data_IF_176847300411
#
_entry.id   IF_176847300411
#
_cell.length_a   1.000
_cell.length_b   1.000
_cell.length_c   1.000
_cell.angle_alpha   90.00
_cell.angle_beta   90.00
_cell.angle_gamma   90.00
#
_symmetry.space_group_name_H-M   'P 1'
#
loop_
_entity.id
_entity.type
_entity.pdbx_description
1 polymer ?
#
# COMPACT_ATOMS: atom_id res chain seq x y z
N UNK A 1 13.46 -19.90 -21.61
CA UNK A 1 14.46 -18.73 -21.38
C UNK A 1 15.47 -19.26 -20.35
N UNK A 2 16.60 -18.78 -20.26
CA UNK A 2 17.70 -19.13 -19.32
C UNK A 2 18.19 -17.61 -18.63
N UNK A 3 19.12 -17.91 -17.61
CA UNK A 3 19.45 -16.54 -16.71
C UNK A 3 20.19 -15.70 -17.73
N UNK A 4 20.69 -16.24 -19.00
CA UNK A 4 22.17 -15.24 -19.82
C UNK A 4 20.73 -14.60 -20.26
N UNK A 5 19.88 -15.42 -21.08
CA UNK A 5 18.58 -14.39 -22.07
C UNK A 5 17.85 -13.43 -21.34
N UNK A 6 17.86 -14.09 -20.23
CA UNK A 6 16.39 -13.20 -19.13
C UNK A 6 17.22 -11.72 -18.87
N UNK A 7 18.96 -11.71 -18.62
CA UNK A 7 19.31 -10.66 -18.22
C UNK A 7 19.25 -9.26 -19.65
N UNK A 8 19.84 -10.35 -20.83
CA UNK A 8 19.80 -9.76 -22.54
C UNK A 8 18.32 -9.17 -22.51
N UNK A 9 17.43 -9.51 -22.05
CA UNK A 9 15.88 -9.33 -22.13
C UNK A 9 15.49 -7.72 -21.57
N UNK A 10 16.24 -7.18 -20.33
CA UNK A 10 16.97 -6.39 -19.12
C UNK A 10 17.60 -5.11 -20.05
N UNK A 11 18.55 -5.66 -20.12
CA UNK A 11 19.14 -5.14 -21.74
C UNK A 11 18.89 -4.30 -22.65
N UNK A 12 17.76 -4.87 -23.42
CA UNK A 12 17.67 -4.01 -24.42
C UNK A 12 16.22 -3.95 -24.04
N UNK A 13 15.73 -3.47 -22.98
CA UNK A 13 15.25 -2.55 -22.60
C UNK A 13 15.71 -1.14 -21.81
N UNK A 14 16.68 -1.36 -21.71
CA UNK A 14 17.64 -0.09 -21.16
C UNK A 14 17.83 -0.34 -19.61
N UNK A 15 17.57 -1.34 -19.69
CA UNK A 15 18.22 -2.14 -18.15
C UNK A 15 19.50 -3.05 -17.81
N UNK A 16 20.71 -2.35 -17.77
CA UNK A 16 22.15 -3.35 -17.21
C UNK A 16 21.47 -3.58 -15.72
N UNK A 17 22.02 -4.70 -15.47
CA UNK A 17 22.21 -5.54 -14.34
C UNK A 17 23.11 -6.84 -14.18
N UNK A 18 23.93 -6.25 -13.44
CA UNK A 18 25.03 -6.97 -12.66
C UNK A 18 24.89 -8.49 -12.28
N UNK A 19 23.38 -8.46 -12.12
CA UNK A 19 23.31 -10.37 -12.03
C UNK A 19 23.00 -10.65 -10.62
N UNK A 20 23.55 -9.48 -9.79
CA UNK A 20 23.69 -10.91 -8.34
C UNK A 20 23.24 -9.58 -7.08
N UNK A 21 22.10 -9.27 -7.68
CA UNK A 21 21.15 -8.15 -6.57
C UNK A 21 19.83 -8.01 -6.78
N UNK A 22 19.32 -8.48 -5.99
CA UNK A 22 17.54 -8.48 -5.55
C UNK A 22 16.72 -7.40 -5.95
N UNK A 23 17.25 -6.51 -5.43
CA UNK A 23 17.13 -5.17 -5.20
C UNK A 23 17.61 -4.46 -6.52
N UNK A 24 18.38 -4.73 -7.47
CA UNK A 24 18.77 -4.12 -8.58
C UNK A 24 17.93 -4.66 -9.75
N UNK A 25 17.50 -5.77 -9.81
CA UNK A 25 16.20 -6.69 -10.35
C UNK A 25 15.56 -6.10 -10.41
N UNK A 26 14.89 -5.61 -9.31
CA UNK A 26 13.41 -5.18 -8.87
C UNK A 26 12.70 -3.60 -8.89
N UNK A 27 14.52 -2.65 -8.63
CA UNK A 27 14.32 -1.87 -9.12
C UNK A 27 14.35 -1.05 -10.61
N UNK A 28 14.89 -2.23 -11.56
CA UNK A 28 15.23 -2.31 -12.85
C UNK A 28 13.54 -2.51 -13.39
N UNK A 29 12.58 -3.69 -12.95
CA UNK A 29 11.68 -3.70 -13.25
C UNK A 29 10.65 -3.02 -13.04
N UNK A 30 10.60 -2.60 -12.06
CA UNK A 30 9.69 -0.96 -11.93
C UNK A 30 10.04 -0.19 -13.23
N UNK A 31 11.15 0.27 -12.92
CA UNK A 31 11.49 1.42 -14.16
C UNK A 31 10.85 1.09 -15.13
N UNK A 32 11.04 -0.16 -15.73
CA UNK A 32 10.56 -0.72 -17.34
C UNK A 32 9.02 -0.71 -17.09
N UNK A 33 8.50 -1.02 -16.12
CA UNK A 33 7.46 -1.19 -15.56
C UNK A 33 6.34 0.52 -16.01
N UNK A 34 7.05 1.47 -15.61
CA UNK A 34 6.16 2.63 -15.49
C UNK A 34 6.46 3.42 -17.22
N UNK A 35 8.10 2.82 -17.44
CA UNK A 35 7.95 3.28 -19.11
C UNK A 35 6.90 2.51 -20.26
N UNK A 36 6.79 1.65 -20.07
CA UNK A 36 6.08 0.75 -21.10
C UNK A 36 4.80 1.10 -20.65
N UNK A 37 4.29 1.01 -19.44
CA UNK A 37 2.62 1.21 -19.04
C UNK A 37 2.66 3.43 -19.59
N UNK A 38 2.95 3.70 -19.04
CA UNK A 38 3.03 5.16 -19.11
C UNK A 38 3.04 5.56 -20.87
N UNK A 39 4.03 4.62 -21.85
CA UNK A 39 4.14 5.27 -23.11
C UNK A 39 2.60 4.04 -24.29
N UNK A 40 1.76 3.36 -23.46
CA UNK A 40 0.95 2.94 -23.80
C UNK A 40 -0.16 3.62 -24.84
N UNK A 41 0.32 4.06 -26.16
CA UNK A 41 -0.38 4.41 -27.29
C UNK A 41 -0.75 3.23 -28.26
N UNK A 42 -2.14 3.03 -28.24
CA UNK A 42 -2.68 2.43 -29.80
C UNK A 42 -2.37 1.06 -30.09
N UNK A 43 -1.23 0.37 -30.32
CA UNK A 43 -0.76 -0.82 -30.85
C UNK A 43 -0.35 -2.13 -29.72
N UNK A 44 -0.59 -1.86 -28.85
CA UNK A 44 -0.32 -3.34 -28.13
C UNK A 44 1.44 -3.38 -27.88
N UNK A 45 2.21 -2.25 -28.34
CA UNK A 45 3.75 -2.88 -28.34
C UNK A 45 4.01 -3.05 -26.97
N UNK A 46 4.08 -1.76 -25.86
CA UNK A 46 3.98 -1.79 -24.84
C UNK A 46 3.10 -2.80 -23.46
N UNK A 47 2.43 -4.05 -24.05
CA UNK A 47 2.05 -5.03 -23.32
C UNK A 47 2.91 -6.08 -23.37
N UNK A 48 3.16 -6.45 -24.95
CA UNK A 48 3.58 -7.57 -25.26
C UNK A 48 5.39 -7.08 -24.86
N UNK A 49 6.15 -5.99 -24.69
CA UNK A 49 7.33 -5.71 -24.31
C UNK A 49 7.17 -6.04 -22.71
N UNK A 50 6.18 -5.45 -22.04
CA UNK A 50 5.99 -6.11 -20.60
C UNK A 50 5.82 -7.55 -20.25
N UNK A 51 4.79 -8.12 -21.28
CA UNK A 51 4.82 -9.69 -20.89
C UNK A 51 6.65 -10.44 -20.98
N UNK A 52 7.40 -9.68 -22.02
CA UNK A 52 8.65 -10.15 -22.29
C UNK A 52 9.20 -10.14 -20.76
N UNK A 53 9.16 -8.74 -20.22
CA UNK A 53 10.54 -8.25 -18.96
C UNK A 53 9.55 -9.26 -18.13
N UNK A 54 8.22 -8.97 -17.65
CA UNK A 54 7.94 -10.48 -16.93
C UNK A 54 8.39 -11.62 -16.83
N UNK A 55 8.69 -12.29 -18.22
CA UNK A 55 8.85 -13.66 -17.66
C UNK A 55 10.36 -13.81 -18.00
N UNK A 56 11.28 -12.96 -18.06
CA UNK A 56 12.65 -12.57 -17.70
C UNK A 56 12.94 -12.10 -16.25
N UNK A 57 11.81 -11.48 -15.74
CA UNK A 57 11.85 -10.96 -14.19
C UNK A 57 12.30 -12.12 -13.35
N UNK A 58 11.08 -13.19 -13.97
CA UNK A 58 10.52 -14.61 -13.38
C UNK A 58 11.87 -15.74 -13.29
N UNK A 59 12.08 -15.48 -14.33
CA UNK A 59 13.52 -16.65 -14.55
C UNK A 59 14.91 -15.91 -13.28
N UNK A 60 15.12 -14.97 -13.64
CA UNK A 60 15.79 -14.39 -12.39
C UNK A 60 15.87 -13.98 -11.37
N UNK A 61 14.58 -13.57 -10.85
CA UNK A 61 14.09 -14.28 -9.17
C UNK A 61 14.20 -15.50 -8.92
N UNK A 62 14.05 -16.63 -9.53
CA UNK A 62 13.90 -18.00 -8.98
C UNK A 62 15.35 -18.43 -9.42
N UNK A 63 16.40 -17.87 -10.41
CA UNK A 63 17.79 -18.04 -10.26
C UNK A 63 18.78 -17.75 -8.90
N UNK A 64 17.90 -16.07 -8.67
CA UNK A 64 18.48 -15.88 -7.17
C UNK A 64 17.58 -16.18 -6.16
N UNK A 65 16.72 -17.21 -5.85
CA UNK A 65 16.56 -17.91 -4.91
C UNK A 65 16.19 -19.12 -5.28
N UNK A 66 16.78 -19.99 -5.26
CA UNK A 66 16.84 -21.60 -5.50
C UNK A 66 16.27 -22.67 -4.32
N UNK A 67 15.49 -21.61 -3.13
CA UNK A 67 15.07 -22.78 -2.22
C UNK A 67 13.15 -22.78 -2.62
N UNK A 68 12.90 -23.00 -3.76
CA UNK A 68 11.21 -22.41 -4.16
C UNK A 68 11.09 -23.95 -4.60
N UNK A 69 11.55 -25.03 -4.63
CA UNK A 69 10.89 -26.49 -5.39
C UNK A 69 10.44 -27.38 -4.65
N UNK A 70 8.84 -27.33 -5.44
CA UNK A 70 7.59 -28.30 -5.03
C UNK A 70 6.58 -28.37 -3.60
N UNK A 71 5.94 -28.76 -3.87
CA UNK A 71 5.06 -29.13 -2.54
C UNK A 71 4.08 -27.64 -2.73
N UNK A 72 2.30 -27.81 -3.15
CA UNK A 72 1.01 -27.21 -2.61
C UNK A 72 1.09 -28.03 -1.46
N UNK A 73 1.35 -27.53 -0.04
CA UNK A 73 0.68 -27.83 0.85
C UNK A 73 -0.55 -26.76 1.66
N UNK A 74 -1.29 -26.95 1.71
CA UNK A 74 -2.51 -25.92 2.11
C UNK A 74 -2.16 -25.73 3.90
N UNK A 75 -1.35 -24.78 3.69
CA UNK A 75 -0.43 -24.00 5.00
C UNK A 75 -0.47 -22.53 5.04
N UNK A 76 -1.02 -21.86 5.19
CA UNK A 76 -0.64 -20.12 5.78
C UNK A 76 -0.75 -19.52 4.16
N UNK A 77 -1.88 -18.75 3.20
CA UNK A 77 -1.61 -18.36 2.18
C UNK A 77 -0.57 -16.90 2.40
N UNK A 78 0.62 -16.09 3.78
CA UNK A 78 1.48 -15.68 3.76
C UNK A 78 2.72 -16.14 3.14
N UNK A 79 2.99 -17.53 3.40
CA UNK A 79 4.00 -18.24 2.82
C UNK A 79 4.12 -18.80 1.63
N UNK A 80 3.13 -18.58 0.72
CA UNK A 80 2.96 -18.99 -0.59
C UNK A 80 2.84 -18.17 -2.08
N UNK A 81 2.90 -16.69 -1.90
CA UNK A 81 3.34 -15.89 -2.65
C UNK A 81 1.89 -15.50 -3.04
N UNK A 82 0.61 -16.00 -2.32
CA UNK A 82 -0.71 -15.04 -2.70
C UNK A 82 -0.63 -13.99 -2.13
N UNK A 83 -1.33 -13.31 -2.84
CA UNK A 83 -1.36 -11.57 -2.52
C UNK A 83 -1.82 -11.02 -1.25
N UNK A 84 -0.57 -11.56 -0.33
CA UNK A 84 -0.58 -11.18 0.55
C UNK A 84 -1.13 -9.43 1.03
N UNK A 85 -0.77 -8.70 0.49
CA UNK A 85 -1.89 -7.36 0.77
C UNK A 85 -3.57 -7.48 0.55
N UNK A 86 -3.79 -8.18 0.30
CA UNK A 86 -5.40 -8.41 0.12
C UNK A 86 -6.04 -8.54 1.54
N UNK A 87 -5.03 -9.54 2.37
CA UNK A 87 -4.85 -10.08 3.90
C UNK A 87 -5.60 -8.53 4.80
N UNK A 88 -4.69 -7.79 4.29
CA UNK A 88 -4.57 -6.91 5.82
C UNK A 88 -6.17 -6.42 5.88
N UNK A 89 -6.11 -6.62 7.41
CA UNK A 89 -7.80 -6.36 8.09
C UNK A 89 -8.75 -7.89 7.93
N UNK A 90 -8.05 -8.73 7.65
CA UNK A 90 -8.83 -9.95 7.87
C UNK A 90 -8.77 -11.21 8.92
N UNK A 91 -9.72 -11.36 9.69
CA UNK A 91 -9.25 -12.49 10.89
C UNK A 91 -9.87 -13.78 10.26
N UNK A 92 -8.44 -14.28 9.69
CA UNK A 92 -8.15 -15.81 9.20
C UNK A 92 -9.85 -16.21 8.23
N UNK A 93 -10.25 -15.59 7.72
CA UNK A 93 -11.15 -15.93 6.48
C UNK A 93 -10.78 -15.51 5.36
N UNK A 94 -11.28 -16.62 3.87
CA UNK A 94 -10.67 -16.04 2.38
C UNK A 94 -10.26 -14.39 2.17
N UNK A 95 -9.57 -13.84 1.97
CA UNK A 95 -9.34 -12.90 1.64
C UNK A 95 -9.96 -12.46 0.46
N UNK A 96 -10.69 -11.47 -0.10
CA UNK A 96 -11.34 -10.96 -1.16
C UNK A 96 -10.59 -11.13 -2.36
N UNK A 97 -10.54 -12.01 -3.16
CA UNK A 97 -9.46 -12.37 -4.44
C UNK A 97 -9.36 -11.46 -5.13
N UNK A 98 -7.75 -10.80 -5.33
CA UNK A 98 -7.59 -9.95 -6.48
C UNK A 98 -8.25 -9.86 -7.68
N UNK A 99 -9.43 -8.78 -7.66
CA UNK A 99 -10.42 -8.42 -8.84
C UNK A 99 -9.18 -8.20 -10.19
N UNK A 100 -9.82 -8.24 -11.61
CA UNK A 100 -8.48 -8.39 -12.57
C UNK A 100 -8.54 -6.53 -12.48
N UNK A 101 -9.43 -6.39 -12.01
CA UNK A 101 -10.10 -4.60 -12.24
C UNK A 101 -8.08 -3.69 -11.30
N UNK A 102 -7.94 -4.34 -10.72
CA UNK A 102 -6.87 -3.57 -10.11
C UNK A 102 -5.59 -2.88 -10.94
N UNK A 103 -5.66 -3.35 -11.87
CA UNK A 103 -4.59 -3.21 -12.98
C UNK A 103 -4.83 -1.74 -12.99
N UNK A 104 -5.87 -0.90 -12.94
CA UNK A 104 -6.45 0.43 -13.55
C UNK A 104 -5.73 1.16 -11.99
N UNK A 105 -5.48 2.56 -12.21
CA UNK A 105 -5.41 3.38 -10.83
C UNK A 105 -6.09 3.52 -10.75
N UNK A 106 -7.10 3.35 -9.81
CA UNK A 106 -8.40 3.88 -9.00
C UNK A 106 -7.88 3.92 -7.48
N UNK A 107 -7.65 5.05 -6.73
CA UNK A 107 -7.62 5.27 -5.65
C UNK A 107 -8.87 5.50 -4.65
N UNK A 108 -10.29 5.01 -5.84
CA UNK A 108 -11.31 4.95 -4.97
C UNK A 108 -11.15 3.42 -4.39
N UNK A 109 -10.43 2.74 -5.03
CA UNK A 109 -10.44 0.66 -5.17
C UNK A 109 -9.49 0.72 -3.93
N UNK A 110 -10.18 0.30 -2.95
CA UNK A 110 -9.39 0.14 -1.44
C UNK A 110 -8.73 -0.97 -1.94
N UNK A 111 -9.11 -2.26 -2.71
CA UNK A 111 -7.79 -3.48 -3.37
C UNK A 111 -6.62 -2.56 -3.61
N UNK A 112 -6.64 -1.46 -4.74
CA UNK A 112 -5.60 -0.74 -5.27
C UNK A 112 -4.72 -0.20 -4.39
N UNK A 113 -5.60 0.59 -3.16
CA UNK A 113 -5.00 1.14 -2.65
C UNK A 113 -4.00 0.16 -1.57
N UNK A 114 -4.57 -0.76 -1.23
CA UNK A 114 -3.55 -1.83 -0.31
C UNK A 114 -2.68 -2.48 -0.91
N UNK A 115 -3.03 -2.51 -2.64
CA UNK A 115 -1.61 -2.95 -3.40
C UNK A 115 -0.78 -1.70 -3.59
N UNK A 116 -1.15 -0.89 -4.02
CA UNK A 116 -0.03 0.68 -3.98
C UNK A 116 0.67 0.65 -2.83
N UNK A 117 0.29 0.66 -1.47
CA UNK A 117 0.83 1.09 0.10
C UNK A 117 1.74 -0.39 0.19
N UNK A 118 1.40 -1.42 -0.20
CA UNK A 118 2.02 -2.76 -0.16
C UNK A 118 3.51 -2.34 -1.23
N UNK A 119 3.35 -2.01 -1.87
CA UNK A 119 4.37 -2.23 -2.94
C UNK A 119 5.63 -0.88 -2.41
N UNK A 120 4.74 0.22 -2.36
CA UNK A 120 5.64 1.45 -1.46
C UNK A 120 5.80 0.79 -0.39
N UNK A 121 5.70 -0.19 -0.05
CA UNK A 121 6.61 -0.08 1.85
C UNK A 121 7.29 -1.71 1.39
N UNK A 122 8.03 -1.95 0.26
CA UNK A 122 9.02 -2.87 -0.37
C UNK A 122 8.23 -4.37 0.42
N UNK A 123 7.17 -4.55 0.42
CA UNK A 123 6.31 -6.09 1.06
C UNK A 123 6.08 -5.70 2.86
N UNK A 124 6.00 -4.71 3.24
CA UNK A 124 6.42 -4.69 4.36
C UNK A 124 5.04 -5.54 5.37
N UNK A 125 4.96 -5.90 5.94
CA UNK A 125 4.17 -6.90 7.08
C UNK A 125 3.12 -6.16 8.20
N UNK A 126 4.01 -5.54 8.04
CA UNK A 126 2.91 -4.50 9.55
C UNK A 126 1.66 -4.29 8.74
N UNK A 127 0.77 -4.18 9.72
CA UNK A 127 -0.26 -3.66 9.26
C UNK A 127 -0.94 -2.16 10.28
N UNK A 128 -1.29 -1.64 9.32
CA UNK A 128 -1.72 -0.26 9.68
C UNK A 128 -3.53 0.35 9.27
N UNK A 129 -3.91 0.50 10.07
CA UNK A 129 -5.69 0.82 10.21
C UNK A 129 -5.10 2.55 9.80
N UNK A 130 -6.15 3.09 8.67
CA UNK A 130 -6.51 4.12 7.39
C UNK A 130 -7.47 4.97 8.37
N UNK A 131 -7.64 5.52 9.02
CA UNK A 131 -9.01 6.28 9.89
C UNK A 131 -8.63 8.30 9.51
N UNK A 132 -9.87 7.84 7.99
CA UNK A 132 -10.07 9.28 7.95
C UNK A 132 -10.81 9.80 8.56
N UNK A 133 -10.82 11.21 8.64
CA UNK A 133 -12.16 12.15 10.15
C UNK A 133 -12.78 13.16 9.33
N UNK A 134 -14.30 12.90 9.12
CA UNK A 134 -14.57 14.18 8.26
C UNK A 134 -15.07 15.49 9.49
N UNK A 135 -14.65 15.47 10.23
CA UNK A 135 -14.54 16.82 10.81
C UNK A 135 -15.87 16.34 12.12
N UNK A 136 -16.90 14.92 12.07
CA UNK A 136 -17.61 14.70 12.68
C UNK A 136 -17.45 13.55 14.04
N UNK A 137 -17.31 12.43 12.84
CA UNK A 137 -17.22 11.35 13.02
C UNK A 137 -16.14 10.66 11.78
N UNK A 138 -15.11 8.80 12.72
CA UNK A 138 -14.55 8.89 11.80
C UNK A 138 -15.46 7.79 10.55
N UNK A 139 -14.89 8.03 9.38
CA UNK A 139 -15.57 7.15 8.40
C UNK A 139 -14.86 5.40 7.94
N UNK A 140 -15.05 5.08 7.26
CA UNK A 140 -14.83 3.51 6.82
C UNK A 140 -13.50 3.75 6.94
N UNK A 141 -12.44 2.63 7.94
CA UNK A 141 -11.03 2.70 8.05
C UNK A 141 -10.86 1.54 7.24
N UNK A 142 -9.63 2.27 6.36
CA UNK A 142 -9.04 0.77 5.68
C UNK A 142 -7.88 0.22 6.41
N UNK A 143 -7.64 -0.83 6.45
CA UNK A 143 -6.66 -1.55 7.20
C UNK A 143 -5.52 -1.96 5.43
N UNK A 144 -4.10 -2.02 5.86
CA UNK A 144 -2.97 -2.06 4.32
C UNK A 144 -2.13 -2.63 5.69
N UNK A 145 -1.35 -3.05 4.40
CA UNK A 145 0.09 -3.80 5.10
C UNK A 145 1.17 -2.80 4.43
N UNK A 146 1.90 -2.28 5.37
CA UNK A 146 2.50 -0.53 4.85
C UNK A 146 3.86 -0.71 5.86
N UNK A 147 4.54 0.74 6.13
CA UNK A 147 5.43 1.00 6.78
C UNK A 147 5.60 2.75 6.68
N UNK A 148 6.28 3.34 8.27
CA UNK A 148 6.20 4.97 7.92
C UNK A 148 6.45 5.61 6.66
N UNK A 149 7.71 4.97 5.88
CA UNK A 149 7.61 5.57 4.47
C UNK A 149 6.82 5.85 3.61
N UNK A 150 5.36 4.91 3.35
CA UNK A 150 4.07 4.75 2.62
C UNK A 150 3.02 6.30 3.37
N UNK A 151 3.36 6.83 4.58
CA UNK A 151 2.12 7.44 5.13
C UNK A 151 1.93 8.56 4.11
N UNK A 152 2.59 9.52 3.83
CA UNK A 152 1.84 10.54 2.73
C UNK A 152 1.39 9.80 1.86
N UNK A 153 1.11 8.44 0.96
CA UNK A 153 0.70 7.97 0.23
C UNK A 153 -1.01 7.05 0.87
N UNK A 154 -1.20 6.56 2.47
CA UNK A 154 -1.59 6.23 2.72
C UNK A 154 -2.67 7.55 2.87
N UNK A 155 -2.20 8.65 3.32
CA UNK A 155 -3.00 10.22 3.77
C UNK A 155 -3.68 10.15 2.36
N UNK A 156 -2.55 11.00 1.43
CA UNK A 156 -3.64 10.91 -0.19
C UNK A 156 -3.99 10.29 -0.56
N UNK A 157 -4.56 8.43 -0.30
CA UNK A 157 -5.41 7.70 -0.80
C UNK A 157 -6.81 7.82 0.16
N UNK A 158 -6.34 8.08 1.48
CA UNK A 158 -8.02 8.63 2.23
C UNK A 158 -8.42 9.42 1.46
N UNK A 159 -7.97 10.73 1.54
CA UNK A 159 -8.69 11.53 1.28
C UNK A 159 -9.44 11.56 -0.30
N UNK A 160 -9.03 10.58 -1.68
CA UNK A 160 -9.63 9.93 -2.22
C UNK A 160 -10.96 8.59 -1.82
N UNK A 161 -10.43 7.84 -1.38
CA UNK A 161 -11.52 6.40 -0.93
C UNK A 161 -12.62 7.16 -0.47
N UNK A 162 -12.42 7.44 1.02
CA UNK A 162 -12.86 7.87 2.11
C UNK A 162 -14.24 9.29 1.70
N UNK A 163 -14.69 9.39 0.54
CA UNK A 163 -15.65 10.14 0.21
C UNK A 163 -17.07 9.83 0.53
N UNK A 164 -17.88 10.37 1.14
CA UNK A 164 -19.06 10.09 1.69
C UNK A 164 -20.17 10.98 0.57
N UNK A 165 -20.63 11.37 -0.88
CA UNK A 165 -21.16 12.27 -1.32
C UNK A 165 -20.54 13.70 -1.45
N UNK A 166 -21.08 14.54 -0.30
CA UNK A 166 -19.84 16.02 -0.24
C UNK A 166 -19.60 16.35 0.80
N UNK A 167 -19.12 15.17 2.12
CA UNK A 167 -17.86 14.90 2.94
C UNK A 167 -16.65 14.17 2.26
N UNK A 168 -15.75 15.51 2.98
CA UNK A 168 -14.45 14.87 2.52
C UNK A 168 -13.78 14.82 4.28
N UNK A 169 -13.02 13.65 3.90
CA UNK A 169 -11.70 13.72 5.35
C UNK A 169 -11.37 15.04 5.67
N UNK A 170 -11.30 15.82 6.90
CA UNK A 170 -11.09 17.12 7.44
C UNK A 170 -9.17 16.75 8.19
N UNK A 171 -9.24 15.25 8.44
CA UNK A 171 -8.19 14.69 8.81
C UNK A 171 -7.90 13.55 8.75
N UNK A 172 -6.76 12.82 8.90
CA UNK A 172 -6.49 11.39 8.42
C UNK A 172 -5.66 10.58 9.67
N UNK A 173 -6.04 9.79 10.38
CA UNK A 173 -4.80 9.41 11.10
C UNK A 173 -4.52 7.68 10.78
N UNK A 174 -3.37 7.14 11.48
CA UNK A 174 -2.86 5.83 11.02
C UNK A 174 -2.96 5.45 12.52
N UNK A 175 -2.82 4.16 12.54
CA UNK A 175 -3.37 3.23 13.73
C UNK A 175 -2.63 1.67 13.45
N UNK A 176 -1.28 1.51 14.29
CA UNK A 176 -0.63 -0.04 14.32
C UNK A 176 -1.57 -1.18 14.75
N UNK A 177 -1.74 -1.95 13.64
CA UNK A 177 -2.73 -3.35 14.68
C UNK A 177 -2.05 -3.73 15.54
N UNK A 178 -1.96 -4.94 16.47
CA UNK A 178 -1.68 -5.55 16.82
C UNK A 178 -0.68 -5.33 18.72
N UNK A 179 -0.63 -3.49 18.49
CA UNK A 179 -0.08 -3.09 19.68
C UNK A 179 -1.89 -2.57 20.71
N UNK A 180 -2.31 -3.13 21.69
CA UNK A 180 -3.47 -2.88 22.55
C UNK A 180 -2.72 -1.30 22.95
N UNK A 181 -3.48 -0.21 22.86
CA UNK A 181 -3.28 1.00 23.47
C UNK A 181 -2.44 2.06 22.36
N UNK A 182 -1.94 1.87 20.89
CA UNK A 182 -1.17 2.26 19.77
C UNK A 182 -1.96 3.21 20.07
N UNK A 183 -1.05 4.36 19.97
CA UNK A 183 -1.83 5.78 19.15
C UNK A 183 -2.06 6.18 18.18
N UNK A 184 -3.19 7.02 17.63
CA UNK A 184 -3.47 7.54 16.53
C UNK A 184 -2.49 8.53 16.56
N UNK A 185 -1.28 8.09 14.80
CA UNK A 185 -0.99 9.10 14.17
C UNK A 185 -1.18 10.43 13.43
N UNK A 186 -1.89 11.59 13.49
CA UNK A 186 -2.31 11.97 12.76
C UNK A 186 -1.40 12.38 11.64
N UNK A 187 -1.77 12.64 10.54
CA UNK A 187 -0.80 12.49 9.33
C UNK A 187 -1.02 13.40 8.28
N UNK A 188 -2.18 13.57 8.40
CA UNK A 188 -2.91 14.79 7.24
C UNK A 188 -4.32 15.78 8.21
N UNK A 189 -4.18 16.84 8.27
CA UNK A 189 -5.29 17.65 9.02
C UNK A 189 -5.99 19.03 7.76
N UNK A 190 -6.92 19.65 7.53
CA UNK A 190 -7.16 20.62 7.18
C UNK A 190 -6.40 20.75 5.53
N UNK A 191 -5.89 19.91 5.00
CA UNK A 191 -5.44 19.98 3.33
C UNK A 191 -4.08 20.06 3.40
N UNK A 192 -3.67 20.20 5.13
CA UNK A 192 -2.11 19.65 4.88
C UNK A 192 -1.34 18.43 5.69
N UNK A 193 -0.17 17.94 4.59
CA UNK A 193 0.30 16.75 5.43
C UNK A 193 1.04 17.34 6.90
N UNK A 194 1.01 16.27 7.36
CA UNK A 194 1.38 16.57 8.81
C UNK A 194 2.44 15.20 9.47
N UNK A 195 3.51 15.72 10.07
CA UNK A 195 4.53 14.88 10.57
C UNK A 195 4.02 14.23 11.85
N UNK A 196 3.62 12.88 11.46
CA UNK A 196 2.94 11.77 12.78
C UNK A 196 2.85 12.46 13.75
N UNK A 197 1.72 13.36 14.62
CA UNK A 197 1.54 13.41 15.91
C UNK A 197 0.48 12.31 16.33
N UNK A 198 1.13 11.98 17.73
CA UNK A 198 0.74 11.12 18.51
C UNK A 198 -0.82 11.62 19.17
N UNK A 199 -2.04 10.63 19.11
CA UNK A 199 -3.27 11.40 19.65
C UNK A 199 -3.80 9.92 20.38
N UNK A 200 -3.76 9.99 21.76
CA UNK A 200 -4.34 9.27 22.71
C UNK A 200 -5.88 8.99 22.54
N UNK A 201 -6.45 7.62 22.78
CA UNK A 201 -7.56 7.71 22.63
C UNK A 201 -7.76 5.96 23.55
N UNK A 202 -8.58 6.17 24.18
CA UNK A 202 -9.67 5.03 24.87
C UNK A 202 -9.99 4.06 24.15
N UNK A 203 -10.40 3.89 23.24
CA UNK A 203 -11.30 2.98 22.27
C UNK A 203 -10.61 1.78 21.91
N UNK A 204 -9.67 1.30 22.59
CA UNK A 204 -9.06 0.27 22.44
C UNK A 204 -8.46 0.03 20.70
N UNK A 205 -8.83 -0.61 20.10
CA UNK A 205 -8.39 -0.65 18.75
C UNK A 205 -9.35 -0.49 17.95
N UNK A 206 -10.54 0.62 18.45
CA UNK A 206 -11.45 1.55 17.07
C UNK A 206 -11.58 2.60 18.02
N UNK A 207 -11.09 3.86 17.50
CA UNK A 207 -10.76 4.90 17.97
C UNK A 207 -12.24 5.64 18.13
N UNK A 208 -13.25 5.25 17.29
CA UNK A 208 -14.38 5.39 16.64
C UNK A 208 -15.34 5.44 17.96
N UNK A 209 -14.97 4.29 18.43
CA UNK A 209 -16.24 3.90 20.10
C UNK A 209 -15.33 5.30 21.01
N UNK A 210 -14.46 5.71 21.19
CA UNK A 210 -14.49 6.52 22.06
C UNK A 210 -14.93 7.71 21.55
N UNK A 211 -15.94 8.15 22.49
CA UNK A 211 -16.88 8.84 22.21
C UNK A 211 -16.55 10.37 22.68
N UNK A 212 -15.64 10.69 23.77
CA UNK A 212 -15.02 11.98 23.96
C UNK A 212 -13.94 12.17 23.34
N UNK A 213 -12.88 11.41 22.52
CA UNK A 213 -12.37 12.02 22.03
C UNK A 213 -12.76 12.31 20.80
N UNK A 214 -13.54 11.75 20.30
CA UNK A 214 -14.62 12.09 19.16
C UNK A 214 -15.02 13.61 18.99
N UNK A 215 -15.83 13.46 20.54
CA UNK A 215 -15.90 15.49 20.35
C UNK A 215 -15.17 15.67 20.62
N UNK A 216 -14.25 15.42 21.46
CA UNK A 216 -13.26 16.82 21.05
C UNK A 216 -12.21 16.78 20.45
N UNK A 217 -12.19 16.14 19.46
CA UNK A 217 -10.91 15.77 18.13
C UNK A 217 -11.05 17.09 17.54
N UNK A 218 -12.91 18.11 16.95
CA UNK A 218 -12.58 19.16 16.15
C UNK A 218 -12.01 20.55 16.65
N UNK A 219 -11.85 20.14 18.20
CA UNK A 219 -11.31 22.09 18.44
C UNK A 219 -9.78 21.53 19.03
N UNK A 220 -9.58 20.20 18.92
CA UNK A 220 -8.10 19.76 18.95
C UNK A 220 -7.17 20.48 17.69
N UNK A 221 -7.86 19.75 16.43
CA UNK A 221 -7.69 19.85 15.18
C UNK A 221 -7.62 21.34 15.04
N UNK A 222 -8.43 22.13 15.02
CA UNK A 222 -8.63 23.61 15.11
C UNK A 222 -7.30 24.30 15.89
N UNK A 223 -6.87 23.79 16.97
CA UNK A 223 -5.64 24.39 17.67
C UNK A 223 -4.45 24.02 17.35
N UNK A 224 -4.44 22.92 17.00
CA UNK A 224 -2.98 22.68 15.61
C UNK A 224 -3.38 23.57 14.18
N UNK A 225 -4.28 23.52 13.48
CA UNK A 225 -4.32 24.49 12.56
C UNK A 225 -3.67 26.00 13.04
N UNK A 226 -4.38 26.44 13.97
CA UNK A 226 -3.94 27.20 14.54
C UNK A 226 -2.53 27.91 15.02
N UNK A 227 -1.55 26.21 15.06
CA UNK A 227 -0.28 26.03 15.49
C UNK A 227 -0.06 26.45 17.26
N UNK A 228 -1.48 26.16 17.77
CA UNK A 228 -1.63 26.14 19.51
C UNK A 228 -1.01 24.77 19.81
N UNK A 229 -1.20 23.91 19.28
CA UNK A 229 -0.67 22.74 19.51
C UNK A 229 0.08 22.10 18.58
N UNK A 230 1.11 21.33 19.22
CA UNK A 230 1.84 20.42 17.95
C UNK A 230 1.06 18.77 18.06
#
# INVERSE_FOLDING_TARGET
MGVKDAILVFERFGARLSGNCPAELRRAWIRLAWQYQAGSSANGAGQRAMAEINAAHDVLRRALDPVRGSGISARDPRRQGICVWAWAGHPGGAAPLPNDRIEQADDRDRNFVKRRIWLLSDGSQEEWAIWPFDGRRFMEPLTVYGCRQAFDEMARAALRFARIGFRRPRAVFLQRRGEAWADLLLVHSDGVPRAAIPFRHQGGSNPARDHIFVANLPARLDRIRLGIEA
#
